data_IF_766443713467
#
_entry.id   IF_766443713467
#
_cell.length_a   1.000
_cell.length_b   1.000
_cell.length_c   1.000
_cell.angle_alpha   90.00
_cell.angle_beta   90.00
_cell.angle_gamma   90.00
#
_symmetry.space_group_name_H-M   'P 1'
#
loop_
_entity.id
_entity.type
_entity.pdbx_description
1 polymer ?
#
# COMPACT_ATOMS: atom_id res chain seq x y z
N UNK A 1 18.40 2.80 -9.49
CA UNK A 1 17.13 3.63 -9.02
C UNK A 1 16.95 3.55 -7.77
N UNK A 2 17.03 2.77 -7.10
CA UNK A 2 16.91 2.11 -5.54
C UNK A 2 18.27 3.04 -5.02
N UNK A 3 19.08 1.27 -5.30
CA UNK A 3 20.58 1.02 -5.33
C UNK A 3 21.40 2.75 -5.16
N UNK A 4 21.47 3.36 -6.31
CA UNK A 4 21.67 4.64 -6.78
C UNK A 4 21.94 5.49 -6.01
N UNK A 5 20.83 5.93 -5.73
CA UNK A 5 20.24 6.99 -4.32
C UNK A 5 20.47 6.69 -3.42
N UNK A 6 20.80 5.58 -2.56
CA UNK A 6 21.42 5.30 -1.52
C UNK A 6 23.14 5.45 -1.34
N UNK A 7 23.64 5.22 -2.34
CA UNK A 7 24.68 5.46 -2.87
C UNK A 7 25.76 6.87 -2.85
N UNK A 8 24.39 7.38 -3.64
CA UNK A 8 24.88 8.57 -3.88
C UNK A 8 24.89 9.49 -2.32
N UNK A 9 24.55 9.09 -1.32
CA UNK A 9 24.77 9.92 -0.42
C UNK A 9 23.55 11.16 0.17
N UNK A 10 23.80 11.93 0.96
CA UNK A 10 23.09 13.43 1.24
C UNK A 10 21.41 13.11 1.59
N UNK A 11 20.17 14.27 1.24
CA UNK A 11 19.40 14.58 1.61
C UNK A 11 18.38 13.31 0.77
N UNK A 12 18.54 13.07 -0.16
CA UNK A 12 18.11 12.09 -1.49
C UNK A 12 18.48 10.80 -0.82
N UNK A 13 19.76 10.36 -0.38
CA UNK A 13 19.67 9.19 0.71
C UNK A 13 19.36 8.84 1.78
N UNK A 14 18.87 9.96 2.67
CA UNK A 14 18.67 10.03 4.12
C UNK A 14 16.65 9.76 3.72
N UNK A 15 15.97 10.24 2.48
CA UNK A 15 14.64 10.18 2.06
C UNK A 15 14.40 8.61 1.65
N UNK A 16 15.45 7.90 1.01
CA UNK A 16 15.22 6.60 0.52
C UNK A 16 15.39 5.51 1.70
N UNK A 17 16.31 6.06 2.40
CA UNK A 17 16.23 5.32 3.79
C UNK A 17 14.89 5.12 4.52
N UNK A 18 14.16 6.07 5.20
CA UNK A 18 13.16 6.11 5.19
C UNK A 18 12.08 5.04 4.42
N UNK A 19 12.03 4.75 3.23
CA UNK A 19 11.10 4.17 3.02
C UNK A 19 11.59 2.65 2.90
N UNK A 20 12.40 2.15 3.69
CA UNK A 20 13.22 0.70 3.84
C UNK A 20 12.58 -0.12 4.74
N UNK A 21 12.28 -1.01 4.72
CA UNK A 21 11.53 -2.35 4.86
C UNK A 21 12.29 -3.45 4.97
N UNK A 22 12.92 -4.36 6.47
CA UNK A 22 13.43 -5.24 6.43
C UNK A 22 14.80 -5.67 5.62
N UNK A 23 15.33 -4.32 5.01
CA UNK A 23 16.07 -4.31 4.38
C UNK A 23 16.04 -4.29 2.74
N UNK A 24 14.80 -3.80 2.66
CA UNK A 24 14.52 -3.71 1.28
C UNK A 24 13.21 -2.31 0.99
N UNK A 25 13.80 -1.81 0.00
CA UNK A 25 13.01 -0.20 -0.15
C UNK A 25 11.41 -1.01 -0.51
N UNK A 26 10.81 -0.22 -0.38
CA UNK A 26 8.96 -0.39 -0.30
C UNK A 26 8.83 -0.45 -1.82
N UNK A 27 9.26 0.24 -2.69
CA UNK A 27 9.49 -0.04 -4.22
C UNK A 27 10.17 -1.15 -4.61
N UNK A 28 10.16 -2.26 -4.20
CA UNK A 28 10.91 -3.29 -5.03
C UNK A 28 9.85 -3.87 -3.97
N UNK A 29 9.37 -3.72 -3.48
CA UNK A 29 8.00 -4.86 -2.90
C UNK A 29 6.65 -5.21 -3.99
N UNK A 30 6.66 -4.44 -5.22
CA UNK A 30 5.91 -4.68 -5.63
C UNK A 30 6.04 -5.73 -6.56
N UNK A 31 6.84 -6.82 -7.17
CA UNK A 31 6.99 -7.68 -7.95
C UNK A 31 7.07 -8.94 -6.55
N UNK A 32 7.45 -9.09 -5.57
CA UNK A 32 7.01 -10.32 -4.44
C UNK A 32 5.86 -10.24 -4.40
N UNK A 33 4.91 -8.57 -3.97
CA UNK A 33 3.26 -8.71 -3.69
C UNK A 33 2.86 -9.61 -4.70
N UNK A 34 3.00 -9.19 -6.08
CA UNK A 34 2.42 -9.48 -7.30
C UNK A 34 3.08 -11.30 -7.71
N UNK A 35 3.71 -12.01 -6.90
CA UNK A 35 4.20 -13.26 -6.98
C UNK A 35 3.28 -13.93 -5.80
N UNK A 36 3.70 -13.38 -4.63
CA UNK A 36 2.82 -14.25 -3.53
C UNK A 36 1.08 -14.53 -4.04
N UNK A 37 0.56 -13.08 -4.54
CA UNK A 37 -0.78 -13.07 -4.91
C UNK A 37 -0.99 -13.85 -6.03
N UNK A 38 -0.06 -14.78 -7.12
CA UNK A 38 -0.40 -15.42 -7.80
C UNK A 38 0.12 -17.05 -7.35
N UNK A 39 0.77 -17.24 -6.18
CA UNK A 39 0.83 -18.58 -5.44
C UNK A 39 -0.22 -18.74 -4.50
N UNK A 40 -1.22 -17.71 -4.25
CA UNK A 40 -1.78 -17.81 -3.27
C UNK A 40 -1.75 -17.72 -1.93
N UNK A 41 -0.67 -17.46 -1.73
CA UNK A 41 0.01 -16.86 -0.32
C UNK A 41 -0.53 -15.39 0.06
N UNK A 42 -1.61 -15.73 0.15
CA UNK A 42 -2.57 -14.14 0.75
C UNK A 42 -2.43 -13.75 1.94
N UNK A 43 -1.68 -14.23 2.68
CA UNK A 43 -1.03 -13.86 3.99
C UNK A 43 -0.21 -13.31 3.83
N UNK A 44 1.23 -13.88 3.36
CA UNK A 44 2.22 -13.24 3.21
C UNK A 44 2.38 -11.69 2.50
N UNK A 45 1.48 -12.03 1.02
CA UNK A 45 1.15 -10.66 0.65
C UNK A 45 0.48 -9.61 1.08
N UNK A 46 -0.17 -9.98 2.22
CA UNK A 46 -0.93 -8.86 3.19
C UNK A 46 -0.14 -8.39 4.25
N UNK A 47 0.64 -9.23 5.06
CA UNK A 47 2.56 -8.30 5.34
C UNK A 47 3.03 -7.76 4.72
N UNK A 48 3.39 -8.09 3.43
CA UNK A 48 4.13 -6.60 2.60
C UNK A 48 3.54 -5.73 2.38
N UNK A 49 1.89 -5.64 1.75
CA UNK A 49 1.44 -4.76 1.72
C UNK A 49 0.83 -3.52 2.60
N UNK A 50 0.85 -3.80 3.89
CA UNK A 50 1.01 -2.92 4.78
C UNK A 50 2.16 -2.84 5.40
N UNK A 51 3.11 -3.46 5.12
CA UNK A 51 4.72 -3.10 5.46
C UNK A 51 5.23 -1.92 4.48
N UNK A 52 4.49 -2.36 3.15
CA UNK A 52 4.55 -0.55 2.61
C UNK A 52 4.65 0.26 2.45
N UNK A 53 2.91 0.03 2.89
CA UNK A 53 1.77 1.35 2.86
C UNK A 53 2.65 1.86 4.31
N UNK A 54 3.57 1.41 5.42
CA UNK A 54 4.15 1.98 6.47
C UNK A 54 4.98 2.72 6.12
N UNK A 55 5.76 1.95 5.25
CA UNK A 55 7.37 2.55 4.78
C UNK A 55 7.43 4.06 3.61
N UNK A 56 5.86 3.89 3.02
CA UNK A 56 5.61 5.40 2.16
C UNK A 56 5.24 6.53 3.24
N UNK A 57 4.11 6.10 4.40
CA UNK A 57 3.85 7.26 4.81
C UNK A 57 5.37 7.72 5.95
N UNK A 58 6.25 6.98 6.22
CA UNK A 58 7.70 7.63 7.20
C UNK A 58 8.85 8.01 5.79
N UNK A 59 8.46 7.68 4.43
CA UNK A 59 9.58 8.75 3.23
C UNK A 59 9.08 9.95 2.67
N UNK A 60 7.78 10.47 3.77
CA UNK A 60 7.58 11.70 4.12
C UNK A 60 6.58 11.67 2.21
N UNK A 61 5.83 11.13 2.18
CA UNK A 61 4.53 10.75 1.01
C UNK A 61 3.28 11.83 1.54
N UNK A 62 3.10 12.61 0.61
CA UNK A 62 1.70 13.62 1.18
C UNK A 62 0.74 12.72 1.36
N UNK A 63 0.46 11.46 0.45
CA UNK A 63 -0.53 10.45 0.73
C UNK A 63 0.07 9.23 0.55
N UNK A 64 -0.57 8.07 1.44
CA UNK A 64 -0.03 6.73 0.37
C UNK A 64 -0.53 6.53 -0.72
N UNK A 65 0.46 5.69 -1.02
CA UNK A 65 0.36 5.59 -3.01
C UNK A 65 -0.93 4.35 -2.55
N UNK A 66 -1.83 4.59 -3.33
CA UNK A 66 -2.92 4.12 -3.45
C UNK A 66 -2.88 2.77 -3.59
N UNK A 67 -1.74 2.00 -4.64
CA UNK A 67 -1.37 1.00 -4.80
C UNK A 67 -1.53 -0.36 -3.77
N UNK A 68 -0.46 0.22 -2.83
CA UNK A 68 -0.47 -0.88 -1.77
C UNK A 68 -2.32 -1.18 -0.86
N UNK A 69 -2.62 -0.03 -0.92
CA UNK A 69 -4.05 -0.46 -0.32
C UNK A 69 -5.22 -1.12 -0.99
N UNK A 70 -4.41 -0.62 -2.27
CA UNK A 70 -5.73 -1.53 -3.70
C UNK A 70 -5.29 -2.72 -3.34
N UNK A 71 -4.10 -3.13 -2.94
CA UNK A 71 -3.21 -4.74 -3.19
C UNK A 71 -3.90 -5.19 -2.15
N UNK A 72 -3.45 -4.73 -0.47
CA UNK A 72 -4.60 -5.71 0.51
C UNK A 72 -6.17 -5.66 0.74
N UNK A 73 -6.87 -4.33 -0.50
CA UNK A 73 -8.36 -4.71 -0.40
C UNK A 73 -8.27 -5.79 -1.50
N UNK A 74 -7.83 -5.92 -2.47
CA UNK A 74 -7.80 -7.29 -3.32
C UNK A 74 -7.45 -8.57 -2.42
N UNK A 75 -6.90 -8.87 -1.94
CA UNK A 75 -6.28 -10.02 -0.74
C UNK A 75 -7.51 -10.06 0.41
N UNK A 76 -7.36 -9.07 0.89
CA UNK A 76 -8.89 -9.30 2.22
C UNK A 76 -9.97 -9.74 1.17
N UNK A 77 -10.42 -9.30 0.27
CA UNK A 77 -11.81 -10.15 -0.37
C UNK A 77 -11.69 -11.28 -0.93
N UNK A 78 -10.35 -11.78 -1.33
CA UNK A 78 -10.00 -13.17 -1.73
C UNK A 78 -9.90 -14.29 -0.62
N UNK A 79 -9.80 -13.55 0.91
CA UNK A 79 -9.64 -14.53 1.82
C UNK A 79 -11.66 -14.09 2.82
N UNK A 80 -12.06 -13.87 2.15
CA UNK A 80 -13.52 -13.34 2.48
C UNK A 80 -13.44 -12.76 3.45
N UNK A 81 -12.74 -11.94 3.73
CA UNK A 81 -12.71 -10.76 4.89
C UNK A 81 -12.97 -9.77 4.54
N UNK A 82 -14.31 -9.49 4.54
CA UNK A 82 -15.28 -8.05 4.13
C UNK A 82 -14.79 -7.01 4.92
N UNK A 83 -14.89 -6.96 6.37
CA UNK A 83 -14.80 -5.92 7.25
C UNK A 83 -13.45 -5.24 7.07
N UNK A 84 -12.30 -6.51 6.83
CA UNK A 84 -10.80 -5.79 6.75
C UNK A 84 -11.04 -4.79 5.64
N UNK A 85 -11.71 -5.65 4.17
CA UNK A 85 -11.78 -5.05 3.03
C UNK A 85 -12.42 -3.35 2.78
N UNK A 86 -13.24 -3.03 3.57
CA UNK A 86 -13.73 -1.60 4.28
C UNK A 86 -12.92 -1.23 4.83
N UNK A 87 -12.22 -2.02 6.12
CA UNK A 87 -11.46 -1.45 7.32
C UNK A 87 -10.53 -0.49 6.31
N UNK A 88 -9.21 -1.71 5.17
CA UNK A 88 -8.15 -1.00 4.45
C UNK A 88 -8.66 0.20 4.22
N UNK A 89 -9.74 0.29 3.03
CA UNK A 89 -10.37 1.55 2.23
C UNK A 89 -10.35 2.48 2.76
N UNK A 90 -11.11 2.53 3.95
CA UNK A 90 -11.62 3.60 4.76
C UNK A 90 -10.66 3.81 5.79
N UNK A 91 -9.64 3.34 5.70
CA UNK A 91 -8.01 4.11 6.54
C UNK A 91 -7.20 5.44 5.62
N UNK A 92 -7.41 4.79 4.25
CA UNK A 92 -6.46 4.83 2.97
C UNK A 92 -7.17 6.62 3.19
N UNK A 93 -8.56 6.32 2.76
CA UNK A 93 -9.07 7.62 2.75
C UNK A 93 -9.31 8.82 3.85
N UNK A 94 -9.10 8.07 5.18
CA UNK A 94 -9.10 9.00 6.39
C UNK A 94 -7.66 9.92 5.82
N UNK A 95 -6.51 8.93 5.28
CA UNK A 95 -5.28 9.82 5.28
C UNK A 95 -4.79 10.81 3.84
N UNK A 96 -6.32 10.09 3.16
CA UNK A 96 -5.27 11.14 1.72
C UNK A 96 -7.18 12.46 1.46
N UNK A 97 -6.01 13.09 1.37
CA UNK A 97 -6.69 14.77 1.46
C UNK A 97 -8.00 14.47 0.57
N UNK A 98 -8.80 15.13 1.07
CA UNK A 98 -10.39 15.76 0.27
C UNK A 98 -10.39 15.69 -0.94
N UNK A 99 -9.34 16.66 -1.55
CA UNK A 99 -9.65 17.23 -3.02
C UNK A 99 -8.95 15.59 -4.12
N UNK A 100 -9.03 14.47 -3.77
CA UNK A 100 -8.14 13.41 -4.40
C UNK A 100 -8.67 12.10 -3.53
N UNK A 101 -9.99 12.09 -2.81
CA UNK A 101 -10.70 11.37 -2.43
C UNK A 101 -12.09 10.66 -3.51
N UNK A 102 -12.50 11.62 -4.11
CA UNK A 102 -13.36 11.42 -5.42
C UNK A 102 -12.98 10.96 -6.45
N UNK A 103 -13.36 10.40 -6.88
CA UNK A 103 -13.21 9.52 -8.38
C UNK A 103 -12.04 8.12 -8.19
N UNK A 104 -11.43 8.47 -7.06
CA UNK A 104 -10.54 7.57 -7.18
C UNK A 104 -11.30 5.96 -6.54
N UNK A 105 -10.14 4.54 -7.18
CA UNK A 105 -11.33 3.22 -6.96
C UNK A 105 -11.21 3.20 -5.81
N UNK A 106 -10.75 3.31 -4.65
CA UNK A 106 -10.76 2.85 -3.33
C UNK A 106 -11.88 3.39 -2.79
N UNK A 107 -12.45 5.00 -3.29
CA UNK A 107 -13.46 5.60 -3.04
C UNK A 107 -14.99 4.84 -3.76
N UNK A 108 -14.85 4.41 -5.08
CA UNK A 108 -15.72 3.38 -5.66
C UNK A 108 -15.87 2.31 -5.40
N UNK A 109 -14.96 1.67 -5.02
CA UNK A 109 -15.30 0.37 -4.13
C UNK A 109 -15.64 0.38 -2.77
N UNK A 110 -15.14 1.23 -2.12
CA UNK A 110 -15.82 1.57 -0.71
C UNK A 110 -17.52 1.65 -0.97
N UNK A 111 -17.54 2.51 -1.77
CA UNK A 111 -19.21 2.92 -1.81
C UNK A 111 -19.98 1.50 -2.67
N UNK A 112 -19.41 0.89 -3.22
CA UNK A 112 -20.40 -0.47 -4.02
C UNK A 112 -20.12 -1.68 -2.75
N UNK A 113 -19.39 -1.82 -2.02
CA UNK A 113 -19.26 -2.79 -0.52
C UNK A 113 -20.47 -2.15 0.24
N UNK A 114 -20.43 -0.91 0.03
CA UNK A 114 -21.18 -0.27 1.20
C UNK A 114 -22.90 -0.41 0.79
N UNK A 115 -22.96 0.23 -0.72
CA UNK A 115 -24.57 -0.11 -1.11
C UNK A 115 -24.76 -1.72 -0.32
N UNK A 116 -23.56 -2.43 -0.79
CA UNK A 116 -24.06 -4.13 -0.62
C UNK A 116 -24.66 -4.97 0.68
N UNK A 117 -24.84 -3.94 1.86
CA UNK A 117 -25.32 -4.10 3.05
C UNK A 117 -26.60 -3.89 3.17
#
# INVERSE_FOLDING_TARGET
MVQDALASGGSRAAQFKRGMVDGVHYLELVEPIKQLKREGQFDEALVLCYKAEAAEGDAGGREPAPWYTEQAAIVHRKLSQKDEEIAVLKGWLAKCPKAHRSGSRIAERLAKLEASK
#
